data_IF_539685025184
#
_entry.id   IF_539685025184
#
_cell.length_a   1.000
_cell.length_b   1.000
_cell.length_c   1.000
_cell.angle_alpha   90.00
_cell.angle_beta   90.00
_cell.angle_gamma   90.00
#
_symmetry.space_group_name_H-M   'P 1'
#
loop_
_entity.id
_entity.type
_entity.pdbx_description
1 polymer ?
#
# COMPACT_ATOMS: atom_id res chain seq x y z
N UNK A 1 3.69 -10.09 15.92
CA UNK A 1 2.45 -9.50 16.53
C UNK A 1 2.04 -10.45 17.59
N UNK A 2 1.62 -9.58 18.49
CA UNK A 2 1.29 -10.05 20.11
C UNK A 2 0.26 -11.16 19.58
N UNK A 3 -0.91 -11.24 19.23
CA UNK A 3 -1.92 -11.78 18.43
C UNK A 3 -1.81 -13.33 18.34
N UNK A 4 -0.59 -13.13 17.63
CA UNK A 4 -0.72 -14.52 16.91
C UNK A 4 -0.51 -15.97 17.61
N UNK A 5 0.18 -15.97 18.60
CA UNK A 5 -0.39 -17.45 19.84
C UNK A 5 -1.60 -18.01 19.82
N UNK A 6 -2.76 -17.04 20.00
CA UNK A 6 -3.99 -16.77 20.02
C UNK A 6 -4.98 -17.32 18.60
N UNK A 7 -4.22 -17.54 17.38
CA UNK A 7 -4.77 -17.68 16.24
C UNK A 7 -4.81 -16.80 15.39
N UNK A 8 -5.24 -15.74 15.74
CA UNK A 8 -5.68 -14.33 15.74
C UNK A 8 -4.72 -13.57 14.55
N UNK A 9 -4.63 -13.38 13.11
CA UNK A 9 -3.99 -12.60 12.32
C UNK A 9 -4.64 -11.35 12.11
N UNK A 10 -3.50 -10.51 12.81
CA UNK A 10 -4.01 -8.75 11.79
C UNK A 10 -3.75 -8.73 10.48
N UNK A 11 -3.83 -7.94 9.93
CA UNK A 11 -3.99 -7.52 8.19
C UNK A 11 -3.34 -5.82 8.17
N UNK A 12 -2.54 -5.67 8.10
CA UNK A 12 -2.22 -4.02 7.82
C UNK A 12 -2.36 -3.67 6.23
N UNK A 13 -3.24 -3.02 5.71
CA UNK A 13 -3.31 -2.90 4.42
C UNK A 13 -2.80 -1.40 4.12
N UNK A 14 -1.77 -1.68 3.17
CA UNK A 14 -1.22 0.16 2.90
C UNK A 14 -1.72 0.13 1.52
N UNK A 15 -2.10 0.61 0.83
CA UNK A 15 -3.00 1.37 0.00
C UNK A 15 -2.11 2.04 -0.82
N UNK A 16 -1.93 2.52 -1.89
CA UNK A 16 -1.72 3.68 -3.09
C UNK A 16 -2.80 4.50 -3.12
N UNK A 17 -2.44 5.38 -4.06
CA UNK A 17 -4.00 6.14 -4.29
C UNK A 17 -5.15 5.16 -4.73
N UNK A 18 -5.74 5.50 -5.02
CA UNK A 18 -7.07 4.58 -5.29
C UNK A 18 -8.11 5.84 -5.88
N UNK A 19 -8.76 5.36 -6.82
CA UNK A 19 -9.94 6.42 -7.38
C UNK A 19 -11.48 6.10 -6.75
N UNK A 20 -11.63 6.67 -5.89
CA UNK A 20 -12.67 6.34 -5.23
C UNK A 20 -13.46 8.23 -5.15
N UNK A 21 -14.94 7.61 -4.86
CA UNK A 21 -15.55 9.17 -4.81
C UNK A 21 -15.12 10.10 -4.38
N UNK A 22 -14.50 9.99 -2.96
CA UNK A 22 -13.45 10.83 -2.05
C UNK A 22 -12.48 11.23 -2.53
N UNK A 23 -11.83 10.59 -3.42
CA UNK A 23 -10.95 11.07 -3.96
C UNK A 23 -10.89 12.07 -5.71
N UNK A 24 -12.11 12.40 -5.80
CA UNK A 24 -12.99 12.50 -7.41
C UNK A 24 -12.01 14.05 -7.75
N UNK A 25 -11.45 14.77 -7.36
CA UNK A 25 -10.85 15.87 -6.88
C UNK A 25 -9.74 15.79 -7.40
N UNK A 26 -9.03 15.27 -7.27
CA UNK A 26 -7.73 14.90 -7.32
C UNK A 26 -7.06 14.24 -9.03
N UNK A 27 -6.11 14.88 -9.72
CA UNK A 27 -5.46 14.66 -11.08
C UNK A 27 -5.14 13.43 -10.75
N UNK A 28 -6.08 12.30 -11.58
CA UNK A 28 -5.46 11.01 -11.36
C UNK A 28 -4.56 10.92 -12.45
N UNK A 29 -3.31 9.70 -12.51
CA UNK A 29 -2.51 9.28 -13.28
C UNK A 29 -2.36 8.12 -13.13
N UNK A 30 -0.98 7.68 -13.48
CA UNK A 30 -0.61 6.12 -14.16
C UNK A 30 -0.71 5.64 -12.41
N UNK A 31 -0.70 5.62 -11.40
CA UNK A 31 -0.56 5.63 -10.33
C UNK A 31 -1.42 5.21 -9.15
N UNK A 32 -3.19 5.35 -9.73
CA UNK A 32 -4.18 5.38 -9.31
C UNK A 32 -4.50 4.12 -9.37
N UNK A 33 -4.98 3.68 -8.47
CA UNK A 33 -5.52 1.87 -8.86
C UNK A 33 -6.94 2.01 -8.78
N UNK A 34 -7.90 1.04 -9.60
CA UNK A 34 -9.25 0.80 -9.53
C UNK A 34 -9.83 0.43 -7.93
N UNK A 35 -10.74 1.21 -7.47
CA UNK A 35 -11.54 0.60 -6.26
C UNK A 35 -11.08 -1.39 -5.89
N UNK A 36 -11.58 -1.91 -7.32
CA UNK A 36 -12.19 -3.16 -7.65
C UNK A 36 -10.50 -4.30 -7.64
N UNK A 37 -10.12 -3.39 -8.08
CA UNK A 37 -8.49 -4.19 -7.60
C UNK A 37 -7.73 -3.76 -6.09
N UNK A 38 -8.11 -2.88 -5.61
CA UNK A 38 -8.12 -3.01 -4.24
C UNK A 38 -8.94 -3.81 -3.31
N UNK A 39 -9.95 -4.24 -3.80
CA UNK A 39 -10.70 -5.11 -2.97
C UNK A 39 -10.33 -6.67 -3.02
N UNK A 40 -9.90 -6.79 -4.74
CA UNK A 40 -9.83 -7.90 -4.51
C UNK A 40 -8.30 -8.54 -3.99
N UNK A 41 -7.61 -7.75 -4.06
CA UNK A 41 -6.20 -7.41 -3.55
C UNK A 41 -6.09 -7.78 -1.70
N UNK A 42 -7.13 -7.03 -1.45
CA UNK A 42 -7.43 -7.06 0.16
C UNK A 42 -8.07 -8.94 0.47
N UNK A 43 -9.25 -9.02 -0.20
CA UNK A 43 -9.77 -10.11 -0.29
C UNK A 43 -8.40 -11.88 -0.02
N UNK A 44 -7.51 -10.98 -0.89
CA UNK A 44 -6.40 -12.41 -1.47
C UNK A 44 -5.56 -12.56 -0.17
N UNK A 45 -5.30 -11.21 -0.09
CA UNK A 45 -4.32 -10.87 1.45
C UNK A 45 -4.92 -11.36 2.61
N UNK A 46 -6.14 -11.78 2.95
CA UNK A 46 -6.80 -11.89 4.17
C UNK A 46 -6.59 -13.78 3.85
N UNK A 47 -6.94 -14.01 2.88
CA UNK A 47 -7.09 -15.51 2.53
C UNK A 47 -5.71 -16.31 2.81
N UNK A 48 -4.75 -15.42 2.22
CA UNK A 48 -3.18 -15.45 2.95
C UNK A 48 -2.66 -15.09 3.56
N UNK A 49 -3.46 -15.04 4.91
CA UNK A 49 -3.30 -14.64 6.28
C UNK A 49 -1.96 -13.90 6.27
N UNK A 50 -1.96 -12.83 5.58
CA UNK A 50 -0.69 -11.50 5.09
C UNK A 50 -0.75 -10.78 6.38
N UNK A 51 0.95 -10.67 6.93
CA UNK A 51 0.40 -9.49 8.24
C UNK A 51 0.59 -7.60 7.37
N UNK A 52 1.27 -8.01 6.37
CA UNK A 52 1.31 -6.47 5.37
C UNK A 52 1.15 -6.52 3.95
N UNK A 53 0.40 -5.97 3.35
CA UNK A 53 -0.20 -6.10 2.04
C UNK A 53 -0.21 -4.39 1.45
N UNK A 54 0.92 -4.36 0.79
CA UNK A 54 0.76 -2.54 -0.39
C UNK A 54 0.20 -3.10 -1.49
N UNK A 55 -1.01 -2.60 -1.56
CA UNK A 55 -1.95 -2.63 -2.76
C UNK A 55 -2.54 -1.09 -3.45
N UNK A 56 -2.20 -1.49 -5.16
CA UNK A 56 -1.76 -2.63 -6.09
C UNK A 56 -0.03 -2.79 -5.25
N UNK A 57 0.21 -4.49 -5.43
CA UNK A 57 1.40 -5.21 -5.44
C UNK A 57 2.66 -4.16 -5.55
N UNK A 58 2.57 -3.35 -6.77
CA UNK A 58 3.80 -2.81 -7.29
C UNK A 58 4.04 -1.86 -6.42
N UNK A 59 2.92 -0.89 -5.57
CA UNK A 59 3.61 -0.03 -4.49
C UNK A 59 4.68 -0.13 -3.57
N UNK A 60 4.57 -2.34 -3.39
CA UNK A 60 5.69 -2.47 -2.25
C UNK A 60 7.55 -2.31 -3.00
N UNK A 61 7.15 -2.06 -4.33
CA UNK A 61 8.29 -1.56 -5.01
C UNK A 61 8.79 -0.39 -4.69
N UNK A 62 8.00 0.54 -4.98
CA UNK A 62 7.57 2.61 -4.98
C UNK A 62 8.33 2.29 -3.12
N UNK A 63 7.49 2.14 -2.74
CA UNK A 63 7.82 2.25 -1.62
C UNK A 63 9.70 1.32 -0.65
N UNK A 64 9.78 0.54 -1.24
CA UNK A 64 11.16 -0.40 -1.18
C UNK A 64 12.37 0.72 -1.87
N UNK A 65 11.55 1.31 -2.90
CA UNK A 65 13.07 2.49 -3.39
C UNK A 65 13.10 3.35 -2.46
N UNK A 66 11.68 4.40 -1.67
CA UNK A 66 11.72 5.19 -1.31
C UNK A 66 12.74 4.86 0.13
N UNK A 67 11.88 3.99 1.07
CA UNK A 67 13.04 3.96 1.79
C UNK A 67 14.53 3.57 2.30
N UNK A 68 14.81 3.20 0.85
CA UNK A 68 16.52 2.84 0.71
C UNK A 68 16.93 4.30 0.61
N UNK A 69 15.83 5.48 -0.14
CA UNK A 69 16.75 6.65 -0.13
C UNK A 69 17.56 6.97 1.02
N UNK A 70 19.00 7.14 0.81
CA UNK A 70 19.45 8.21 1.77
C UNK A 70 19.24 9.44 2.32
N UNK A 71 19.28 9.68 3.50
CA UNK A 71 18.85 10.86 4.17
C UNK A 71 19.61 11.86 3.60
N UNK A 72 20.65 12.36 2.72
CA UNK A 72 21.64 12.72 1.91
C UNK A 72 20.60 13.38 1.00
N UNK A 73 20.49 12.73 0.22
CA UNK A 73 20.00 12.37 -0.40
C UNK A 73 18.29 13.50 -1.06
N UNK A 74 17.58 12.71 0.14
CA UNK A 74 16.26 13.18 0.84
C UNK A 74 16.03 14.88 0.67
N UNK A 75 17.43 15.50 1.42
CA UNK A 75 17.89 16.68 1.88
C UNK A 75 17.85 17.31 0.71
N UNK A 76 18.57 17.01 -0.44
CA UNK A 76 18.63 17.79 -1.62
C UNK A 76 17.17 17.88 -2.44
N UNK A 77 16.78 16.59 -2.30
CA UNK A 77 15.73 16.97 -3.01
C UNK A 77 14.39 18.00 -2.37
N UNK A 78 14.41 19.24 -3.16
CA UNK A 78 13.42 20.15 -2.68
C UNK A 78 11.83 19.26 -3.12
N UNK A 79 10.86 18.62 -2.46
CA UNK A 79 9.73 18.72 -2.53
C UNK A 79 8.85 20.08 -2.51
#
# INVERSE_FOLDING_TARGET
>A
QRLRPEGINVLTIKPGFVDTPMTAAFKKSALWAKPDQIAKGIIGAVDKRRAVAYLPAFWWAIMLVIKNIPEFVFRRIKL
#
